data_IF_410066670788
#
_entry.id   IF_410066670788
#
_cell.length_a   1.000
_cell.length_b   1.000
_cell.length_c   1.000
_cell.angle_alpha   90.00
_cell.angle_beta   90.00
_cell.angle_gamma   90.00
#
_symmetry.space_group_name_H-M   'P 1'
#
loop_
_entity.id
_entity.type
_entity.pdbx_description
1 polymer ?
#
# COMPACT_ATOMS: atom_id res chain seq x y z
N UNK A 1 -12.23 10.54 11.66
CA UNK A 1 -11.75 9.14 12.56
C UNK A 1 -12.80 7.45 12.18
N UNK A 2 -12.43 6.76 11.46
CA UNK A 2 -13.83 5.73 11.75
C UNK A 2 -14.18 5.50 12.68
N UNK A 3 -15.42 5.86 12.60
CA UNK A 3 -16.13 5.14 13.98
C UNK A 3 -16.32 3.86 14.53
N UNK A 4 -16.39 3.69 15.81
CA UNK A 4 -16.57 2.56 16.08
C UNK A 4 -15.44 1.72 16.97
N UNK A 5 -14.35 2.81 17.18
CA UNK A 5 -12.85 1.87 17.35
C UNK A 5 -12.16 1.20 16.72
N UNK A 6 -12.55 0.94 15.61
CA UNK A 6 -11.31 0.09 14.30
C UNK A 6 -10.13 0.48 14.31
N UNK A 7 -9.40 0.52 14.43
CA UNK A 7 -7.95 0.70 13.72
C UNK A 7 -7.33 -0.25 13.01
N UNK A 8 -6.86 0.70 11.92
CA UNK A 8 -6.30 0.13 10.18
C UNK A 8 -5.03 0.29 10.00
N UNK A 9 -3.54 -0.71 9.79
CA UNK A 9 -2.56 -0.25 9.31
C UNK A 9 -2.39 -0.44 7.98
N UNK A 10 -2.01 0.30 7.24
CA UNK A 10 -1.84 0.02 5.99
C UNK A 10 0.33 0.31 5.99
N UNK A 11 0.37 -0.75 5.16
CA UNK A 11 2.23 -0.91 5.53
C UNK A 11 3.02 -1.73 5.12
N UNK A 12 4.00 -1.83 4.39
CA UNK A 12 4.64 -2.81 4.39
C UNK A 12 5.33 -3.37 5.01
N UNK A 13 4.37 -4.24 5.55
CA UNK A 13 5.12 -4.62 6.81
C UNK A 13 5.22 -6.86 7.15
N UNK A 14 4.96 -6.96 5.67
CA UNK A 14 4.96 -8.17 4.93
C UNK A 14 6.40 -8.25 4.07
N UNK A 15 7.27 -10.04 4.25
CA UNK A 15 8.22 -9.86 3.34
C UNK A 15 8.28 -9.84 1.85
N UNK A 16 9.37 -8.66 1.38
CA UNK A 16 9.45 -7.61 0.10
C UNK A 16 10.71 -8.78 -1.05
N UNK A 17 10.70 -8.70 -1.64
CA UNK A 17 12.05 -9.02 -2.58
C UNK A 17 13.10 -9.21 -2.38
N UNK A 18 13.58 -7.58 -1.78
CA UNK A 18 15.19 -7.35 -0.91
C UNK A 18 15.36 -7.91 0.05
N UNK A 19 15.33 -9.04 0.81
CA UNK A 19 15.72 -9.38 2.10
C UNK A 19 16.56 -8.56 2.82
N UNK A 20 16.42 -8.26 3.88
CA UNK A 20 16.99 -7.57 5.28
C UNK A 20 17.27 -5.91 4.77
N UNK A 21 16.11 -5.32 4.27
CA UNK A 21 16.08 -3.90 3.69
C UNK A 21 14.90 -3.77 4.83
N UNK A 22 14.84 -2.37 4.49
CA UNK A 22 13.20 -1.88 5.09
C UNK A 22 12.54 -1.66 4.14
N UNK A 23 11.09 -1.88 4.58
CA UNK A 23 9.99 -1.72 3.65
C UNK A 23 9.39 -3.53 3.20
N UNK A 24 8.99 -3.75 2.31
CA UNK A 24 8.27 -5.10 1.56
C UNK A 24 7.14 -5.03 0.84
N UNK A 25 6.21 -5.93 1.25
CA UNK A 25 5.10 -5.97 0.60
C UNK A 25 4.19 -5.07 1.88
N UNK A 26 2.88 -4.67 0.55
CA UNK A 26 1.82 -4.01 1.82
C UNK A 26 0.67 -5.14 2.02
N UNK A 27 0.29 -4.95 3.35
CA UNK A 27 -0.76 -5.06 4.23
C UNK A 27 -1.39 -4.05 4.64
N UNK A 28 -2.51 -4.45 4.87
CA UNK A 28 -3.63 -4.29 5.35
C UNK A 28 -4.45 -5.03 6.88
N UNK A 29 -4.06 -4.46 8.10
CA UNK A 29 -4.05 -4.95 9.19
C UNK A 29 -5.06 -4.17 10.00
N UNK A 30 -6.20 -5.12 10.86
CA UNK A 30 -7.33 -4.58 11.52
C UNK A 30 -7.00 -4.97 12.94
N UNK A 31 -7.41 -3.65 13.96
CA UNK A 31 -7.78 -4.28 15.43
C UNK A 31 -9.24 -3.66 15.82
N UNK A 32 -9.80 -4.25 16.12
CA UNK A 32 -10.79 -4.26 16.88
C UNK A 32 -10.92 -3.66 18.57
N UNK A 33 -9.62 -4.26 19.07
CA UNK A 33 -9.46 -3.71 20.51
C UNK A 33 -8.24 -2.67 21.15
N UNK A 34 -8.45 -1.84 20.20
CA UNK A 34 -7.42 -0.38 20.63
C UNK A 34 -6.29 -0.94 20.43
N UNK A 35 -5.69 -1.50 19.21
CA UNK A 35 -4.17 -2.17 19.32
C UNK A 35 -3.91 -2.94 19.95
N UNK A 36 -4.84 -4.00 20.96
CA UNK A 36 -4.10 -5.05 21.58
C UNK A 36 -4.20 -5.83 20.86
N UNK A 37 -4.55 -6.57 19.58
CA UNK A 37 -4.65 -7.54 18.90
C UNK A 37 -5.11 -6.65 17.37
N UNK A 38 -3.74 -7.44 16.17
CA UNK A 38 -3.77 -7.00 15.24
C UNK A 38 -4.22 -8.31 14.38
N UNK A 39 -5.09 -8.59 13.48
CA UNK A 39 -5.41 -9.49 12.49
C UNK A 39 -5.17 -9.10 10.71
N UNK A 40 -4.13 -9.39 10.31
CA UNK A 40 -4.08 -9.19 8.83
C UNK A 40 -5.31 -9.93 7.83
N UNK A 41 -5.55 -8.48 7.39
CA UNK A 41 -7.28 -8.44 6.84
C UNK A 41 -7.09 -9.06 5.18
N UNK A 42 -5.68 -8.08 4.44
CA UNK A 42 -5.64 -8.29 3.37
C UNK A 42 -4.37 -8.36 2.78
N UNK A 43 -3.35 -9.17 2.61
CA UNK A 43 -2.54 -9.31 1.41
C UNK A 43 -2.57 -8.26 0.21
N UNK A 44 -2.04 -7.14 -0.05
CA UNK A 44 -2.36 -6.03 -0.62
C UNK A 44 -1.64 -5.74 -1.84
N UNK A 45 -0.07 -6.87 -1.76
CA UNK A 45 0.85 -7.02 -2.76
C UNK A 45 1.22 -7.74 -2.58
N UNK A 46 2.23 -8.74 -3.45
CA UNK A 46 2.64 -9.90 -3.68
C UNK A 46 3.35 -10.28 -4.45
N UNK A 47 5.09 -10.56 -4.71
CA UNK A 47 6.22 -11.21 -5.65
C UNK A 47 6.08 -9.59 -6.20
N UNK A 48 6.11 -8.68 -5.60
CA UNK A 48 6.66 -7.19 -6.27
C UNK A 48 8.32 -7.77 -6.62
N UNK A 49 8.62 -6.75 -8.02
CA UNK A 49 9.77 -6.61 -7.95
C UNK A 49 10.94 -5.56 -7.26
N UNK A 50 9.94 -4.50 -6.31
CA UNK A 50 10.62 -3.15 -5.67
C UNK A 50 9.71 -3.58 -3.96
N UNK A 51 10.95 -3.25 -2.75
CA UNK A 51 10.15 -3.02 -1.80
C UNK A 51 9.18 -1.65 -2.21
N UNK A 52 7.95 -1.72 -1.05
CA UNK A 52 7.05 -0.40 -0.98
C UNK A 52 7.41 -0.30 0.04
N UNK A 53 7.72 1.50 0.34
CA UNK A 53 7.95 2.04 1.16
C UNK A 53 7.27 3.70 1.39
N UNK A 54 7.57 4.61 2.29
CA UNK A 54 6.68 5.44 2.18
C UNK A 54 5.44 5.77 2.21
N UNK A 55 5.10 4.82 3.30
CA UNK A 55 2.91 4.84 3.48
C UNK A 55 2.79 5.81 3.96
N UNK A 56 1.64 6.37 3.18
CA UNK A 56 0.81 7.61 3.90
C UNK A 56 -0.61 7.66 3.65
N UNK A 57 -1.08 8.12 5.06
CA UNK A 57 -2.99 8.28 4.73
C UNK A 57 -2.88 9.13 4.38
N UNK A 58 -4.05 9.42 3.37
CA UNK A 58 -4.65 10.48 3.26
C UNK A 58 -5.82 11.16 4.48
N UNK A 59 -5.55 12.49 4.22
CA UNK A 59 -5.91 13.53 5.09
C UNK A 59 -7.49 13.81 4.80
N UNK A 60 -8.78 13.87 5.72
CA UNK A 60 -10.00 13.40 5.41
C UNK A 60 -10.62 12.25 4.40
N UNK A 61 -9.69 11.15 4.22
CA UNK A 61 -9.35 10.37 3.18
C UNK A 61 -11.21 10.17 2.33
N UNK A 62 -11.27 10.49 0.80
CA UNK A 62 -12.13 9.52 0.22
C UNK A 62 -12.26 7.71 0.20
N UNK A 63 -13.40 7.18 0.19
CA UNK A 63 -13.55 5.89 0.59
C UNK A 63 -12.35 4.60 -0.68
N UNK A 64 -12.24 5.64 -1.93
CA UNK A 64 -11.52 5.30 -2.98
C UNK A 64 -10.16 5.81 -2.95
N UNK A 65 -9.45 6.39 -2.19
CA UNK A 65 -8.35 6.81 -1.93
C UNK A 65 -7.96 7.43 -0.74
N UNK A 66 -7.55 6.34 0.47
CA UNK A 66 -7.19 5.95 1.49
C UNK A 66 -5.85 5.78 2.02
N UNK A 67 -4.85 5.55 1.10
CA UNK A 67 -3.42 5.74 1.29
C UNK A 67 -2.66 5.89 -0.32
N UNK A 68 -1.51 6.41 0.37
CA UNK A 68 -0.72 6.53 -1.12
C UNK A 68 0.74 5.87 -0.50
N UNK A 69 1.50 5.41 -1.36
CA UNK A 69 2.97 5.04 -1.24
C UNK A 69 3.89 4.63 -2.60
N UNK A 70 4.86 4.88 -2.29
CA UNK A 70 5.81 4.51 -3.83
C UNK A 70 6.60 3.18 -3.16
N UNK A 71 7.56 2.89 -4.38
CA UNK A 71 8.06 1.82 -4.67
C UNK A 71 9.98 2.26 -4.93
N UNK A 72 10.70 1.16 -4.79
CA UNK A 72 11.65 1.15 -5.47
C UNK A 72 12.80 -0.67 -5.00
N UNK A 73 14.39 -0.04 -5.34
CA UNK A 73 14.81 -0.95 -5.25
C UNK A 73 16.24 -0.25 -4.01
N UNK A 74 16.19 -1.31 -3.04
CA UNK A 74 16.87 -0.71 -1.84
C UNK A 74 18.28 -0.22 -1.61
N UNK A 75 19.28 -0.82 -3.04
CA UNK A 75 20.37 -1.24 -2.83
C UNK A 75 21.12 -0.81 -4.18
N UNK A 76 20.17 -0.37 -5.52
CA UNK A 76 20.42 -0.07 -6.83
C UNK A 76 19.66 1.24 -7.16
N UNK A 77 19.92 2.52 -8.01
CA UNK A 77 18.93 3.15 -8.48
C UNK A 77 17.83 2.56 -9.60
N UNK A 78 16.53 2.56 -9.44
CA UNK A 78 15.32 1.98 -10.25
C UNK A 78 14.29 3.21 -10.69
N UNK A 79 13.61 2.41 -11.51
CA UNK A 79 12.06 2.95 -11.24
C UNK A 79 11.43 3.22 -10.05
N UNK A 80 11.03 4.25 -10.03
CA UNK A 80 9.75 4.40 -8.87
C UNK A 80 8.49 4.77 -9.37
N UNK A 81 7.62 3.53 -8.66
CA UNK A 81 5.76 3.62 -9.06
C UNK A 81 5.13 4.75 -8.00
N UNK A 82 4.16 5.09 -8.30
CA UNK A 82 2.99 5.80 -7.13
C UNK A 82 1.78 4.85 -7.03
N UNK A 83 1.61 4.38 -5.65
CA UNK A 83 0.46 3.26 -5.50
C UNK A 83 -0.86 4.21 -4.65
N UNK A 84 -1.78 3.76 -4.70
CA UNK A 84 -3.08 4.45 -3.84
C UNK A 84 -3.54 3.02 -3.61
N UNK A 85 -4.96 2.94 -2.15
CA UNK A 85 -5.82 2.20 -2.32
C UNK A 85 -6.57 2.45 -1.91
N UNK A 86 -8.01 2.01 -1.69
CA UNK A 86 -9.22 2.56 -1.30
C UNK A 86 -9.10 2.08 0.25
N UNK A 87 -10.69 2.23 0.66
CA UNK A 87 -10.81 1.75 2.43
C UNK A 87 -10.62 0.31 2.30
N UNK A 88 -10.99 -0.76 1.68
CA UNK A 88 -11.22 -2.07 1.31
C UNK A 88 -9.69 -2.34 0.98
N UNK A 89 -8.56 -1.53 0.72
CA UNK A 89 -7.44 -2.33 0.22
C UNK A 89 -7.15 -3.07 -1.02
N UNK A 90 -7.80 -2.39 -2.06
CA UNK A 90 -7.80 -2.61 -3.34
C UNK A 90 -6.79 -2.00 -3.73
N UNK A 91 -5.44 -2.16 -4.50
CA UNK A 91 -4.29 -1.25 -4.76
C UNK A 91 -4.78 -0.66 -6.36
N UNK A 92 -4.21 0.17 -6.47
CA UNK A 92 -4.14 1.06 -7.72
C UNK A 92 -2.49 1.48 -7.84
N UNK A 93 -2.19 1.48 -9.05
CA UNK A 93 -0.69 1.90 -9.41
C UNK A 93 -0.95 2.88 -10.89
N UNK A 94 -0.82 4.34 -10.77
CA UNK A 94 -0.60 5.03 -11.65
C UNK A 94 0.77 4.73 -12.72
N UNK A 95 0.54 4.96 -13.95
CA UNK A 95 1.50 5.13 -14.92
C UNK A 95 2.48 5.40 -14.65
N UNK A 96 3.54 5.12 -14.84
CA UNK A 96 4.85 5.83 -14.71
C UNK A 96 4.93 7.22 -15.29
N UNK A 97 4.78 6.99 -16.52
CA UNK A 97 4.64 8.46 -17.92
C UNK A 97 3.05 8.59 -17.92
N UNK A 98 2.73 9.74 -18.24
CA UNK A 98 1.57 10.77 -17.92
C UNK A 98 1.48 11.05 -19.06
N UNK A 99 0.82 11.09 -19.67
CA UNK A 99 0.71 11.08 -21.85
C UNK A 99 -0.68 12.51 -21.57
N UNK A 100 -1.08 12.89 -20.48
CA UNK A 100 -1.92 14.39 -20.33
C UNK A 100 -2.10 14.24 -18.60
N UNK A 101 -2.57 15.28 -18.78
CA UNK A 101 -3.52 16.03 -17.31
C UNK A 101 -4.15 14.73 -16.49
N UNK A 102 -4.32 13.61 -17.08
CA UNK A 102 -5.26 12.57 -16.15
C UNK A 102 -4.77 11.65 -16.84
N UNK A 103 -4.47 10.30 -16.14
CA UNK A 103 -4.52 9.14 -16.58
C UNK A 103 -5.37 7.80 -15.54
N UNK A 104 -5.44 6.71 -16.47
CA UNK A 104 -6.57 5.72 -15.97
C UNK A 104 -5.57 5.00 -14.93
N UNK A 105 -5.13 4.88 -13.78
CA UNK A 105 -4.24 4.01 -12.80
C UNK A 105 -4.66 2.33 -13.58
N UNK A 106 -3.85 1.56 -13.21
CA UNK A 106 -3.83 0.35 -13.60
C UNK A 106 -4.40 -0.31 -11.80
N UNK A 107 -5.41 -1.56 -11.80
CA UNK A 107 -5.44 -1.99 -10.19
C UNK A 107 -4.23 -3.09 -10.74
N UNK A 108 -4.13 -3.52 -9.38
CA UNK A 108 -3.31 -4.78 -9.00
C UNK A 108 -4.38 -5.58 -8.26
N UNK A 109 -4.57 -6.63 -8.90
CA UNK A 109 -4.92 -8.06 -8.08
C UNK A 109 -3.35 -8.69 -7.40
N UNK A 110 -3.62 -8.48 -6.47
CA UNK A 110 -2.96 -9.74 -4.94
C UNK A 110 -2.80 -11.14 -5.76
N UNK A 111 -1.87 -11.48 -5.48
CA UNK A 111 -1.82 -12.73 -6.02
C UNK A 111 -1.77 -13.82 -5.01
N UNK A 112 -2.76 -14.76 -5.52
CA UNK A 112 -2.89 -16.19 -4.65
C UNK A 112 -2.67 -16.54 -4.01
#
# INVERSE_FOLDING_TARGET
MEAGGVWRLIAPTEPGPQRYNTGGEMALWVSRDQGRSWKKEKQMTTGSRFIHAFARAAVNAHPDFYAIWSDGHARQSSECHLYFCDRDGRVFRLPRRMNGERETPAELKAGR
#
